data_IF_169259747029
#
_entry.id   IF_169259747029
#
_cell.length_a   1.000
_cell.length_b   1.000
_cell.length_c   1.000
_cell.angle_alpha   90.00
_cell.angle_beta   90.00
_cell.angle_gamma   90.00
#
_symmetry.space_group_name_H-M   'P 1'
#
loop_
_entity.id
_entity.type
_entity.pdbx_description
1 polymer ?
#
# COMPACT_ATOMS: atom_id res chain seq x y z
N UNK A 1 7.57 20.24 3.97
CA UNK A 1 7.96 19.29 4.86
C UNK A 1 7.90 17.65 4.31
N UNK A 2 8.55 16.71 4.93
CA UNK A 2 8.33 15.32 4.87
C UNK A 2 8.59 14.42 6.13
N UNK A 3 7.58 14.26 6.71
CA UNK A 3 7.93 13.23 7.62
C UNK A 3 7.57 11.65 7.28
N UNK A 4 8.24 10.47 7.98
CA UNK A 4 7.89 9.49 7.52
C UNK A 4 7.55 8.60 8.85
N UNK A 5 6.46 7.39 8.93
CA UNK A 5 6.10 7.16 9.91
C UNK A 5 6.33 5.60 9.83
N UNK A 6 6.72 4.64 10.65
CA UNK A 6 6.77 3.29 10.34
C UNK A 6 6.53 2.20 11.58
N UNK A 7 5.40 1.18 10.98
CA UNK A 7 5.05 0.83 12.33
C UNK A 7 5.41 -0.67 11.56
N UNK A 8 5.64 -1.57 12.50
CA UNK A 8 5.35 -2.99 12.75
C UNK A 8 4.43 -3.77 13.56
N UNK A 9 4.71 -5.13 13.37
CA UNK A 9 4.21 -6.54 13.95
C UNK A 9 4.10 -6.23 15.44
N UNK A 10 2.77 -5.87 15.92
CA UNK A 10 3.75 -6.00 17.92
C UNK A 10 4.36 -4.50 18.07
N UNK A 11 4.16 -3.86 16.85
CA UNK A 11 5.27 -2.89 17.48
C UNK A 11 4.45 -1.50 18.14
N UNK A 12 2.80 -1.42 18.15
CA UNK A 12 2.53 -0.05 18.50
C UNK A 12 1.05 -0.75 19.11
N UNK A 13 0.26 0.23 19.89
CA UNK A 13 -1.29 -0.24 19.80
C UNK A 13 -1.62 0.51 19.15
N UNK A 14 -3.85 0.28 18.96
CA UNK A 14 -4.41 0.85 18.01
C UNK A 14 -4.38 1.85 18.45
N UNK A 15 -4.70 2.31 19.27
CA UNK A 15 -4.67 3.50 20.51
C UNK A 15 -3.85 4.39 19.89
N UNK A 16 -2.38 4.16 20.13
CA UNK A 16 -1.21 5.06 19.70
C UNK A 16 -1.95 5.40 17.76
N UNK A 17 -1.66 4.74 17.43
CA UNK A 17 -1.84 4.97 15.74
C UNK A 17 -3.31 5.81 16.11
N UNK A 18 -4.72 5.23 16.46
CA UNK A 18 -5.51 5.96 16.64
C UNK A 18 -5.00 7.95 17.05
N UNK A 19 -4.81 7.81 17.82
CA UNK A 19 -4.12 8.78 18.79
C UNK A 19 -3.51 10.11 17.77
N UNK A 20 -2.79 9.54 16.67
CA UNK A 20 -1.52 9.63 15.39
C UNK A 20 -2.90 10.45 14.17
N UNK A 21 -3.33 9.50 14.25
CA UNK A 21 -5.18 9.95 13.07
C UNK A 21 -5.60 11.27 13.67
N UNK A 22 -5.89 10.92 14.78
CA UNK A 22 -6.76 12.27 15.15
C UNK A 22 -5.88 13.29 15.07
N UNK A 23 -4.67 13.33 15.44
CA UNK A 23 -3.70 14.33 15.48
C UNK A 23 -3.50 15.57 14.42
N UNK A 24 -3.29 14.40 12.96
CA UNK A 24 -3.54 14.80 11.76
C UNK A 24 -4.86 15.75 11.38
N UNK A 25 -5.31 14.59 11.50
CA UNK A 25 -7.11 15.72 11.41
C UNK A 25 -7.55 16.55 12.56
N UNK A 26 -7.16 16.64 13.83
CA UNK A 26 -7.54 17.95 14.58
C UNK A 26 -6.55 19.15 14.13
N UNK A 27 -5.54 18.89 13.55
CA UNK A 27 -5.03 20.48 12.62
C UNK A 27 -5.68 20.60 11.75
N UNK A 28 -6.96 19.82 11.15
CA UNK A 28 -7.83 20.75 10.09
C UNK A 28 -8.27 21.71 10.52
N UNK A 29 -8.41 23.14 9.59
CA UNK A 29 -9.12 24.00 9.98
C UNK A 29 -10.38 24.47 8.93
N UNK A 30 -10.62 24.18 7.82
CA UNK A 30 -10.76 24.28 6.28
C UNK A 30 -11.58 23.08 5.67
N UNK A 31 -10.95 21.98 5.43
CA UNK A 31 -11.21 20.53 4.90
C UNK A 31 -10.42 19.50 5.38
N UNK A 32 -11.08 18.37 5.23
CA UNK A 32 -10.65 16.98 5.65
C UNK A 32 -11.15 16.04 4.31
N UNK A 33 -10.27 15.47 3.39
CA UNK A 33 -10.94 14.41 2.58
C UNK A 33 -10.00 13.46 2.63
N UNK A 34 -10.50 12.20 2.63
CA UNK A 34 -9.98 10.96 3.27
C UNK A 34 -10.84 9.83 2.36
N UNK A 35 -9.47 9.06 1.88
CA UNK A 35 -9.53 8.02 0.52
C UNK A 35 -9.49 6.84 1.23
N UNK A 36 -10.10 6.24 1.73
CA UNK A 36 -9.54 4.96 2.53
C UNK A 36 -10.70 3.43 1.92
N UNK A 37 -9.25 2.60 1.98
CA UNK A 37 -9.83 1.01 1.75
C UNK A 37 -10.38 0.66 2.37
N UNK A 38 -10.28 0.04 3.29
CA UNK A 38 -10.43 -0.85 4.73
C UNK A 38 -10.60 -0.24 5.90
N UNK A 39 -11.81 0.02 6.72
CA UNK A 39 -12.54 0.79 7.70
C UNK A 39 -13.04 -0.31 8.59
N UNK A 40 -12.01 -0.72 9.85
CA UNK A 40 -12.24 -1.65 10.46
C UNK A 40 -12.07 -1.43 11.93
N UNK A 41 -12.16 -0.20 12.84
CA UNK A 41 -11.68 -0.09 13.81
C UNK A 41 -12.90 -0.64 15.09
N UNK A 42 -12.78 -0.98 15.98
CA UNK A 42 -13.62 -1.19 17.56
C UNK A 42 -13.28 -0.33 18.50
N UNK A 43 -13.78 -0.69 19.38
CA UNK A 43 -13.43 -0.04 20.67
C UNK A 43 -12.85 1.06 20.95
N UNK A 44 -11.86 1.38 21.57
CA UNK A 44 -10.81 3.11 21.95
C UNK A 44 -10.37 3.56 20.66
N UNK A 45 -9.76 2.87 19.84
CA UNK A 45 -9.27 2.94 18.64
C UNK A 45 -10.70 3.35 17.80
N UNK A 46 -11.22 3.05 17.62
CA UNK A 46 -12.86 3.66 16.83
C UNK A 46 -13.89 5.35 17.29
N UNK A 47 -13.02 5.18 18.93
CA UNK A 47 -13.76 6.23 19.31
C UNK A 47 -12.87 7.58 19.44
N UNK A 48 -11.70 7.05 19.01
CA UNK A 48 -10.66 8.33 19.55
C UNK A 48 -10.88 9.15 17.26
N UNK A 49 -10.98 8.07 16.40
CA UNK A 49 -11.35 8.39 14.91
C UNK A 49 -12.32 9.12 14.92
N UNK A 50 -13.69 8.35 15.31
CA UNK A 50 -15.13 9.08 15.03
C UNK A 50 -14.79 10.60 16.05
N UNK A 51 -14.86 10.10 17.44
CA UNK A 51 -14.44 11.70 18.33
C UNK A 51 -13.77 13.02 17.32
N UNK A 52 -12.58 12.55 16.55
CA UNK A 52 -11.77 13.21 16.26
C UNK A 52 -12.33 13.81 14.54
N UNK A 53 -12.97 12.97 13.74
CA UNK A 53 -14.07 13.50 12.21
C UNK A 53 -15.16 14.57 13.25
N UNK A 54 -15.48 14.28 14.06
CA UNK A 54 -16.89 15.18 14.87
C UNK A 54 -16.60 15.99 15.13
N UNK A 55 -15.67 16.31 16.07
CA UNK A 55 -14.76 17.77 16.69
C UNK A 55 -14.47 18.45 14.73
N UNK A 56 -13.63 17.60 13.87
CA UNK A 56 -13.55 18.93 12.87
C UNK A 56 -14.34 19.24 12.88
N UNK A 57 -16.10 18.16 12.18
CA UNK A 57 -17.37 19.24 11.50
C UNK A 57 -17.84 19.73 12.70
N UNK A 58 -17.64 19.50 14.03
CA UNK A 58 -18.08 20.83 14.78
C UNK A 58 -17.24 22.10 15.07
N UNK A 59 -16.16 21.98 14.43
CA UNK A 59 -15.42 22.99 14.11
C UNK A 59 -16.15 23.84 12.86
N UNK A 60 -16.55 23.60 12.10
CA UNK A 60 -16.80 23.84 10.76
C UNK A 60 -15.91 23.50 9.62
N UNK A 61 -15.53 22.45 9.90
CA UNK A 61 -14.55 21.54 9.10
C UNK A 61 -14.66 20.89 7.83
N UNK A 62 -15.12 21.08 6.64
CA UNK A 62 -15.77 20.27 5.47
C UNK A 62 -14.91 18.95 5.12
N UNK A 63 -15.74 18.58 6.06
CA UNK A 63 -14.81 16.34 5.84
C UNK A 63 -15.76 15.79 5.08
N UNK A 64 -15.20 15.14 4.05
CA UNK A 64 -15.45 13.97 2.83
C UNK A 64 -14.70 12.87 3.02
N UNK A 65 -15.44 11.56 2.90
CA UNK A 65 -14.36 10.55 3.14
C UNK A 65 -15.33 9.33 1.37
N UNK A 66 -14.33 8.99 0.70
CA UNK A 66 -14.77 7.78 -0.01
C UNK A 66 -13.83 7.07 0.27
N UNK A 67 -14.53 5.58 0.43
CA UNK A 67 -14.60 4.18 1.02
C UNK A 67 -14.63 2.78 -0.04
N UNK A 68 -13.95 2.13 -0.33
CA UNK A 68 -13.99 1.32 -0.82
C UNK A 68 -15.39 -0.19 -0.44
N UNK A 69 -16.41 -0.66 -0.71
CA UNK A 69 -17.57 -1.18 -0.61
C UNK A 69 -17.07 -2.72 -1.38
N UNK A 70 -17.23 -3.71 -0.56
CA UNK A 70 -17.15 -5.27 -0.98
C UNK A 70 -18.14 -5.88 -1.48
N UNK A 71 -17.71 -6.26 -2.91
CA UNK A 71 -18.27 -7.02 -3.40
C UNK A 71 -18.86 -8.81 -2.99
N UNK A 72 -19.66 -9.36 -3.13
CA UNK A 72 -19.82 -10.94 -2.96
C UNK A 72 -19.57 -11.57 -4.69
N UNK A 73 -17.71 -11.47 -5.06
CA UNK A 73 -17.24 -11.78 -6.49
C UNK A 73 -16.42 -12.96 -6.25
N UNK A 74 -15.41 -13.52 -7.31
CA UNK A 74 -14.91 -14.15 -6.75
C UNK A 74 -13.21 -13.27 -6.49
N UNK A 75 -12.71 -13.82 -5.05
CA UNK A 75 -11.88 -13.12 -4.26
C UNK A 75 -10.60 -12.87 -5.02
N UNK A 76 -10.09 -11.61 -5.07
CA UNK A 76 -8.66 -11.96 -6.31
C UNK A 76 -7.79 -12.14 -4.83
N UNK A 77 -6.55 -12.32 -5.18
CA UNK A 77 -5.82 -12.85 -4.37
C UNK A 77 -4.14 -12.23 -4.76
N UNK A 78 -3.72 -12.11 -2.92
CA UNK A 78 -4.32 -12.32 -2.15
C UNK A 78 -6.54 -11.72 -1.62
N UNK A 79 -6.72 -12.56 -1.15
CA UNK A 79 -8.10 -11.80 -0.53
C UNK A 79 -8.00 -10.85 -0.11
N UNK A 80 -8.58 -9.63 -0.25
CA UNK A 80 -8.83 -8.47 0.21
C UNK A 80 -9.69 -8.68 1.56
N UNK A 81 -9.22 -7.56 2.90
CA UNK A 81 -9.86 -7.23 3.79
C UNK A 81 -11.08 -6.94 3.70
N UNK A 82 -12.46 -7.01 4.20
CA UNK A 82 -13.57 -6.36 4.08
C UNK A 82 -13.71 -5.26 5.00
N UNK A 83 -14.43 -4.18 4.60
CA UNK A 83 -14.93 -2.85 5.29
C UNK A 83 -16.25 -2.92 6.20
N UNK A 84 -15.88 -2.50 6.91
CA UNK A 84 -17.23 -2.34 8.01
C UNK A 84 -17.68 -1.07 8.00
N UNK A 85 -18.57 -0.63 7.10
CA UNK A 85 -19.08 0.47 6.64
C UNK A 85 -19.85 1.08 7.54
N UNK A 86 -20.90 0.40 8.91
CA UNK A 86 -21.64 1.15 9.29
C UNK A 86 -21.04 1.92 10.34
N UNK A 87 -19.44 1.99 10.54
CA UNK A 87 -19.43 2.72 11.13
C UNK A 87 -19.52 4.45 10.66
N UNK A 88 -19.03 4.32 9.77
CA UNK A 88 -19.06 5.67 8.82
C UNK A 88 -20.16 5.65 8.46
N UNK A 89 -21.23 4.99 8.06
CA UNK A 89 -22.47 5.44 7.53
C UNK A 89 -23.06 5.96 8.72
N UNK A 90 -23.42 5.71 9.70
CA UNK A 90 -23.89 6.33 11.21
C UNK A 90 -23.22 7.86 11.65
N UNK A 91 -22.35 7.98 11.02
CA UNK A 91 -21.35 9.50 10.94
C UNK A 91 -22.28 10.58 10.21
N UNK A 92 -22.82 11.85 11.12
CA UNK A 92 -23.29 12.99 10.33
C UNK A 92 -22.18 13.52 9.24
N UNK A 93 -21.01 13.21 8.50
CA UNK A 93 -20.54 13.58 7.44
C UNK A 93 -20.84 13.02 6.24
N UNK A 94 -20.35 13.88 5.71
CA UNK A 94 -20.75 13.33 3.69
C UNK A 94 -19.41 12.32 3.58
N UNK A 95 -20.41 10.91 3.08
CA UNK A 95 -19.55 9.95 3.03
C UNK A 95 -20.15 9.65 1.41
N UNK A 96 -18.57 9.00 0.61
CA UNK A 96 -19.59 7.98 -0.81
C UNK A 96 -18.69 6.47 -0.61
N UNK A 97 -19.66 5.91 -0.64
CA UNK A 97 -18.94 4.29 -1.00
C UNK A 97 -18.76 4.22 -3.00
N UNK A 98 -17.61 3.58 -2.98
CA UNK A 98 -17.00 3.13 -4.21
C UNK A 98 -17.10 1.90 -4.49
N UNK A 99 -17.42 1.54 -5.57
CA UNK A 99 -17.74 -0.16 -5.81
C UNK A 99 -16.59 -0.74 -5.96
N UNK A 100 -16.23 -1.66 -5.34
CA UNK A 100 -14.70 -2.50 -5.31
C UNK A 100 -15.06 -3.65 -7.00
N UNK A 101 -15.56 -3.07 -8.10
CA UNK A 101 -15.87 -4.10 -8.70
C UNK A 101 -15.55 -3.78 -10.03
N UNK A 102 -14.53 -3.82 -11.31
CA UNK A 102 -14.22 -5.30 -11.12
C UNK A 102 -12.90 -5.36 -10.57
N UNK A 103 -12.41 -3.72 -10.19
CA UNK A 103 -10.69 -3.34 -9.19
C UNK A 103 -11.41 -2.83 -8.13
N UNK A 104 -10.49 -2.43 -7.24
CA UNK A 104 -10.59 -1.95 -5.49
C UNK A 104 -10.60 -0.57 -5.82
N UNK A 105 -11.05 0.38 -4.75
CA UNK A 105 -10.90 1.15 -4.07
C UNK A 105 -9.47 1.38 -3.02
N UNK A 106 -8.55 1.21 -3.27
CA UNK A 106 -6.99 0.45 -2.91
C UNK A 106 -6.37 1.75 -2.26
N UNK A 107 -6.84 3.11 -2.09
CA UNK A 107 -6.27 4.10 -1.61
C UNK A 107 -6.38 4.25 -0.06
N UNK A 108 -5.14 4.77 0.69
CA UNK A 108 -4.70 5.07 1.94
C UNK A 108 -4.33 6.11 2.21
N UNK A 109 -5.01 7.56 2.31
CA UNK A 109 -4.60 8.91 2.15
C UNK A 109 -5.18 9.89 2.55
N UNK A 110 -5.21 10.83 3.33
CA UNK A 110 -5.96 11.80 3.95
C UNK A 110 -5.40 13.19 3.60
N UNK A 111 -6.47 14.51 3.19
CA UNK A 111 -5.71 15.39 3.28
C UNK A 111 -6.18 16.18 4.01
N UNK A 112 -5.45 17.32 4.79
CA UNK A 112 -5.52 18.19 5.25
C UNK A 112 -5.86 19.96 4.63
N UNK A 113 -6.18 20.45 4.86
CA UNK A 113 -6.77 21.56 3.98
C UNK A 113 -6.62 22.06 3.24
N UNK A 114 -6.05 21.01 2.08
CA UNK A 114 -5.24 20.98 0.60
C UNK A 114 -4.14 21.36 0.72
N UNK A 115 -3.78 21.08 1.80
CA UNK A 115 -2.23 21.61 2.13
C UNK A 115 -1.56 20.44 2.70
N UNK A 116 -1.71 19.75 3.46
CA UNK A 116 -0.86 18.46 4.15
C UNK A 116 -1.31 17.46 3.51
N UNK A 117 -0.85 15.91 2.97
CA UNK A 117 -1.05 14.65 2.36
C UNK A 117 -0.62 13.75 3.70
N UNK A 118 -1.12 12.96 4.00
CA UNK A 118 -0.74 11.40 4.76
C UNK A 118 -1.36 10.73 3.89
N UNK A 119 -0.48 10.30 3.52
CA UNK A 119 -0.27 8.76 2.51
C UNK A 119 0.53 7.81 2.89
N UNK A 120 0.43 6.28 2.46
CA UNK A 120 1.49 5.06 2.21
C UNK A 120 0.15 4.06 2.56
N UNK A 121 0.97 2.94 2.61
CA UNK A 121 -0.21 1.98 3.08
C UNK A 121 -1.29 1.43 4.11
N UNK A 122 -1.19 2.27 5.26
CA UNK A 122 -1.54 2.00 6.17
C UNK A 122 -3.48 1.70 5.81
N UNK A 123 -3.81 0.42 6.23
CA UNK A 123 -5.23 0.21 6.56
C UNK A 123 -6.09 0.97 7.54
N UNK A 124 -7.24 1.27 8.07
CA UNK A 124 -7.72 2.09 9.28
C UNK A 124 -8.25 0.65 9.52
N UNK A 125 -7.98 -0.51 10.29
CA UNK A 125 -8.26 -1.36 10.78
C UNK A 125 -7.44 -1.47 12.03
N UNK A 126 -8.21 -2.43 12.99
CA UNK A 126 -7.09 -3.04 13.94
C UNK A 126 -6.30 -3.74 13.62
N UNK A 127 -6.03 -5.13 13.23
CA UNK A 127 -5.02 -5.08 12.74
C UNK A 127 -3.79 -4.77 12.03
N UNK A 128 -4.36 -3.72 11.17
CA UNK A 128 -3.20 -2.73 10.24
C UNK A 128 -2.51 -1.95 11.03
N UNK A 129 -3.19 -1.64 12.09
CA UNK A 129 -2.25 -0.63 13.18
C UNK A 129 -1.80 -1.62 14.15
N UNK A 130 -2.00 -3.03 14.27
CA UNK A 130 -1.50 -3.84 15.62
C UNK A 130 -0.20 -4.73 15.15
N UNK A 131 -0.54 -5.05 13.92
CA UNK A 131 0.11 -6.52 13.61
C UNK A 131 0.47 -6.80 12.27
N UNK A 132 0.83 -5.54 11.61
CA UNK A 132 1.03 -5.16 9.73
C UNK A 132 2.18 -4.23 10.21
N UNK A 133 3.02 -4.64 9.23
CA UNK A 133 4.04 -3.48 9.02
C UNK A 133 3.41 -2.52 7.71
N UNK A 134 3.49 -1.36 7.84
CA UNK A 134 3.20 -0.18 7.30
C UNK A 134 4.32 1.24 7.16
N UNK A 135 4.68 1.65 6.45
CA UNK A 135 4.79 3.29 5.99
C UNK A 135 3.87 4.18 5.55
N UNK A 136 3.70 5.74 6.15
CA UNK A 136 3.48 6.55 5.96
C UNK A 136 4.35 7.60 5.84
N UNK A 137 3.97 8.23 4.38
CA UNK A 137 4.28 9.72 4.57
C UNK A 137 3.71 10.66 4.79
N UNK A 138 3.93 11.42 5.71
CA UNK A 138 3.31 13.09 5.63
C UNK A 138 3.92 13.90 4.87
N UNK A 139 3.28 14.65 4.16
CA UNK A 139 3.87 16.12 3.47
C UNK A 139 3.29 17.49 3.52
N UNK A 140 3.98 18.16 4.03
CA UNK A 140 3.44 19.51 3.76
C UNK A 140 3.68 20.08 2.18
N UNK A 141 2.99 20.00 1.56
CA UNK A 141 3.09 20.60 0.27
C UNK A 141 1.55 21.24 -0.56
N UNK A 142 0.74 22.26 -1.08
CA UNK A 142 0.07 23.03 -1.45
C UNK A 142 -0.37 21.89 -2.79
N UNK A 143 1.16 22.10 -3.79
CA UNK A 143 1.28 21.55 -4.96
C UNK A 143 0.62 20.65 -4.70
N UNK A 144 1.22 19.15 -3.80
CA UNK A 144 1.16 17.71 -3.85
C UNK A 144 -0.44 17.51 -3.60
N UNK A 145 -0.66 18.00 -2.19
CA UNK A 145 -2.42 18.15 -1.84
C UNK A 145 -3.38 18.59 -3.02
N UNK A 146 -2.89 19.00 -3.37
CA UNK A 146 -3.66 19.56 -4.93
C UNK A 146 -4.25 18.54 -5.74
N UNK A 147 -2.87 18.01 -6.01
CA UNK A 147 -2.69 16.74 -7.13
C UNK A 147 -3.60 15.45 -5.98
N UNK A 148 -3.30 15.05 -5.03
CA UNK A 148 -4.43 14.19 -4.36
C UNK A 148 -5.38 15.15 -4.33
N UNK A 149 -5.73 15.86 -4.33
CA UNK A 149 -7.00 16.55 -4.14
C UNK A 149 -7.89 16.36 -5.58
N UNK A 150 -7.37 16.55 -6.86
CA UNK A 150 -7.90 16.05 -8.24
C UNK A 150 -8.36 14.76 -8.09
N UNK A 151 -7.22 13.29 -7.48
CA UNK A 151 -7.92 12.32 -7.55
C UNK A 151 -8.93 12.22 -6.39
N UNK A 152 -8.65 12.88 -5.25
CA UNK A 152 -10.00 12.60 -4.51
C UNK A 152 -11.32 12.53 -5.19
N UNK A 153 -11.14 14.43 -5.91
CA UNK A 153 -12.56 14.92 -6.62
C UNK A 153 -13.33 13.88 -7.62
N UNK A 154 -12.05 13.20 -8.52
CA UNK A 154 -12.22 12.35 -9.40
C UNK A 154 -13.19 11.23 -8.96
N UNK A 155 -13.14 10.79 -8.00
CA UNK A 155 -13.58 9.51 -7.35
C UNK A 155 -14.78 10.38 -6.37
N UNK A 156 -14.84 11.10 -5.76
CA UNK A 156 -15.73 11.72 -5.22
C UNK A 156 -16.92 12.26 -5.68
N UNK A 157 -16.68 12.74 -7.39
CA UNK A 157 -17.56 12.57 -8.72
C UNK A 157 -18.57 11.49 -9.38
N UNK A 158 -17.36 10.92 -9.58
CA UNK A 158 -17.96 9.56 -10.52
C UNK A 158 -18.22 8.38 -9.66
N UNK A 159 -17.43 8.08 -8.97
CA UNK A 159 -17.53 6.95 -7.93
C UNK A 159 -16.64 5.92 -8.70
N UNK A 160 -16.33 5.85 -9.81
CA UNK A 160 -15.63 4.87 -10.69
C UNK A 160 -14.36 4.91 -10.42
N UNK A 161 -13.68 3.31 -10.32
CA UNK A 161 -12.46 3.10 -10.28
C UNK A 161 -11.85 3.12 -11.40
N UNK A 162 -12.32 1.92 -12.38
CA UNK A 162 -11.50 1.97 -14.06
C UNK A 162 -11.47 3.10 -14.64
N UNK A 163 -12.27 4.86 -14.49
CA UNK A 163 -11.70 5.39 -15.10
C UNK A 163 -11.16 6.89 -14.22
N UNK A 164 -10.52 6.42 -13.12
CA UNK A 164 -10.15 6.56 -12.20
C UNK A 164 -8.53 6.99 -12.30
N UNK A 165 -7.64 7.72 -11.62
CA UNK A 165 -6.25 7.74 -11.52
C UNK A 165 -5.67 9.06 -12.65
N UNK A 166 -6.33 10.58 -13.30
CA UNK A 166 -6.24 10.94 -14.25
C UNK A 166 -5.12 11.90 -13.97
N UNK A 167 -4.96 12.17 -12.79
CA UNK A 167 -3.96 13.33 -12.77
C UNK A 167 -2.42 12.59 -12.94
N UNK A 168 -2.23 13.97 -13.92
CA UNK A 168 -0.78 12.97 -14.63
C UNK A 168 0.33 13.62 -13.54
N UNK A 169 1.64 12.47 -13.87
CA UNK A 169 2.38 12.53 -12.53
C UNK A 169 3.82 13.83 -12.87
N UNK A 170 3.41 14.67 -12.30
CA UNK A 170 4.02 15.84 -12.83
C UNK A 170 4.83 15.60 -11.31
N UNK A 171 6.12 15.89 -11.45
CA UNK A 171 6.99 16.46 -10.26
C UNK A 171 6.86 17.43 -9.19
N UNK A 172 6.77 17.41 -8.10
CA UNK A 172 6.81 18.47 -7.28
C UNK A 172 8.11 19.13 -6.19
N UNK A 173 8.54 20.27 -6.01
CA UNK A 173 9.36 20.23 -5.13
C UNK A 173 9.00 20.49 -3.46
N UNK A 174 9.32 19.66 -2.54
CA UNK A 174 8.90 19.98 -1.10
C UNK A 174 10.25 20.38 -0.38
N UNK A 175 10.52 21.67 -0.51
CA UNK A 175 12.02 22.06 0.15
C UNK A 175 13.17 21.76 -1.36
N UNK A 176 13.72 21.46 -0.70
CA UNK A 176 14.89 20.32 -1.75
C UNK A 176 14.94 19.18 -2.41
N UNK A 177 13.42 18.41 -1.72
CA UNK A 177 13.07 17.17 -2.54
C UNK A 177 12.25 17.54 -3.49
N UNK A 178 12.64 16.32 -4.80
CA UNK A 178 11.62 16.24 -5.90
C UNK A 178 10.62 14.90 -5.56
N UNK A 179 9.39 15.99 -5.56
CA UNK A 179 8.25 14.05 -4.95
C UNK A 179 7.44 14.36 -6.09
N UNK A 180 7.37 12.94 -6.88
CA UNK A 180 6.44 12.75 -7.91
C UNK A 180 5.13 11.69 -7.28
N UNK A 181 3.65 12.11 -7.42
CA UNK A 181 2.66 11.48 -7.05
C UNK A 181 2.19 10.52 -8.42
N UNK A 182 2.24 9.38 -7.87
CA UNK A 182 1.45 8.97 -9.09
C UNK A 182 0.17 8.11 -8.73
N UNK A 183 -0.77 7.73 -9.78
CA UNK A 183 -2.35 7.43 -9.26
C UNK A 183 -2.63 6.16 -10.29
N UNK A 184 -3.36 5.35 -9.73
CA UNK A 184 -3.67 4.08 -10.86
C UNK A 184 -5.17 4.48 -10.69
N UNK A 185 -6.17 3.52 -11.66
CA UNK A 185 -5.28 2.64 -12.66
C UNK A 185 -5.07 3.38 -13.86
N UNK A 186 -5.30 4.56 -14.39
CA UNK A 186 -4.58 5.21 -15.37
C UNK A 186 -3.43 5.34 -15.90
N UNK A 187 -2.42 5.40 -14.59
CA UNK A 187 -0.77 5.53 -14.98
C UNK A 187 -0.34 4.46 -13.99
N UNK A 188 -1.06 3.22 -13.54
CA UNK A 188 -0.77 1.80 -13.12
C UNK A 188 -0.11 1.38 -14.21
N UNK A 189 -0.14 0.97 -15.32
CA UNK A 189 1.11 0.16 -16.43
C UNK A 189 2.73 1.15 -16.12
N UNK A 190 2.44 2.20 -16.36
CA UNK A 190 3.71 3.32 -16.64
C UNK A 190 4.10 3.55 -15.42
N UNK A 191 3.50 3.72 -13.93
CA UNK A 191 4.59 3.47 -12.74
C UNK A 191 5.03 2.10 -12.52
N UNK A 192 4.08 1.07 -12.28
CA UNK A 192 5.04 -0.51 -12.49
C UNK A 192 6.41 -0.56 -13.77
N UNK A 193 6.45 0.52 -14.74
CA UNK A 193 7.26 0.18 -15.61
C UNK A 193 8.42 1.73 -15.08
N UNK A 194 7.84 2.41 -14.33
CA UNK A 194 9.04 3.90 -13.74
C UNK A 194 9.64 2.77 -12.48
N UNK A 195 9.09 2.19 -11.98
CA UNK A 195 9.41 1.38 -10.98
C UNK A 195 11.17 0.56 -11.41
N UNK A 196 10.32 -0.13 -12.45
CA UNK A 196 11.48 -1.30 -12.68
C UNK A 196 12.76 -0.41 -13.37
N UNK A 197 12.42 0.90 -14.12
CA UNK A 197 13.80 1.10 -14.68
C UNK A 197 14.41 2.19 -13.80
N UNK A 198 13.62 2.21 -12.47
CA UNK A 198 14.46 3.12 -11.45
C UNK A 198 15.60 1.68 -10.53
N UNK A 199 14.76 0.11 -10.52
CA UNK A 199 15.28 -0.73 -10.10
C UNK A 199 16.97 -0.94 -11.33
N UNK A 200 16.68 -1.53 -12.46
CA UNK A 200 17.50 -1.41 -13.65
C UNK A 200 18.53 0.00 -13.84
N UNK A 201 18.80 0.78 -13.17
CA UNK A 201 19.33 2.39 -13.21
C UNK A 201 20.15 1.56 -11.80
N UNK A 202 19.64 1.35 -10.83
CA UNK A 202 20.86 0.93 -9.21
C UNK A 202 21.82 0.92 -9.68
N UNK A 203 22.67 1.22 -8.79
CA UNK A 203 24.54 1.09 -8.97
C UNK A 203 24.72 0.03 -7.82
N UNK A 204 24.16 0.63 -6.10
CA UNK A 204 24.53 0.35 -5.61
C UNK A 204 23.84 -0.81 -4.51
N UNK A 205 22.32 -0.45 -4.21
CA UNK A 205 21.41 -0.85 -3.43
C UNK A 205 19.91 -0.87 -4.40
N UNK A 206 19.47 -2.48 -3.98
CA UNK A 206 17.78 -2.38 -3.50
C UNK A 206 17.02 -3.00 -2.53
N UNK A 207 16.19 -2.15 -1.83
CA UNK A 207 15.00 -2.70 -0.74
C UNK A 207 13.35 -2.76 -1.67
N UNK A 208 13.31 -3.69 -1.03
CA UNK A 208 11.82 -3.70 -1.08
C UNK A 208 11.03 -4.66 0.21
N UNK A 209 9.97 -3.72 0.25
CA UNK A 209 8.73 -4.58 1.12
C UNK A 209 7.43 -4.63 0.45
N UNK A 210 6.70 -5.51 0.16
CA UNK A 210 5.77 -5.69 -0.33
C UNK A 210 4.97 -7.09 -0.06
N UNK A 211 3.40 -7.09 -0.24
CA UNK A 211 2.78 -8.24 0.36
C UNK A 211 3.41 -9.39 -0.82
N UNK A 212 3.20 -8.86 -2.01
CA UNK A 212 3.34 -10.08 -3.25
C UNK A 212 4.34 -9.05 -3.91
N UNK A 213 4.91 -9.61 -5.15
CA UNK A 213 5.98 -9.26 -6.14
C UNK A 213 5.63 -9.99 -7.73
N UNK A 214 4.20 -9.69 -8.62
CA UNK A 214 4.10 -9.84 -9.28
C UNK A 214 3.54 -9.41 -10.48
N UNK A 215 4.33 -8.21 -10.78
CA UNK A 215 4.02 -7.13 -11.95
C UNK A 215 5.16 -7.57 -12.89
N UNK A 216 4.68 -7.66 -13.99
CA UNK A 216 5.56 -8.35 -14.80
C UNK A 216 7.17 -7.69 -15.08
N UNK A 217 7.26 -6.48 -15.07
CA UNK A 217 8.23 -5.40 -15.50
C UNK A 217 9.20 -5.51 -14.47
N UNK A 218 8.30 -5.34 -13.12
CA UNK A 218 9.35 -5.18 -11.87
C UNK A 218 9.71 -6.68 -12.10
N UNK A 219 9.24 -7.44 -11.86
CA UNK A 219 9.25 -9.48 -11.50
C UNK A 219 10.56 -9.54 -12.36
N UNK A 220 10.74 -9.18 -13.91
CA UNK A 220 11.62 -9.66 -14.99
C UNK A 220 12.99 -8.35 -14.78
N UNK A 221 12.64 -7.15 -14.18
CA UNK A 221 13.55 -6.57 -13.96
C UNK A 221 14.43 -7.28 -12.63
N UNK A 222 13.99 -6.94 -11.19
CA UNK A 222 14.47 -7.79 -10.38
C UNK A 222 15.27 -9.25 -10.61
N UNK A 223 14.40 -10.20 -11.71
CA UNK A 223 15.02 -11.50 -11.65
C UNK A 223 16.23 -11.10 -12.86
N UNK A 224 16.19 -10.34 -13.48
CA UNK A 224 18.17 -9.98 -14.30
C UNK A 224 19.12 -9.59 -13.47
N UNK A 225 18.50 -8.63 -12.20
CA UNK A 225 19.74 -7.90 -11.58
C UNK A 225 20.13 -8.46 -10.94
N UNK A 226 19.15 -9.68 -10.02
CA UNK A 226 20.22 -10.62 -9.36
C UNK A 226 20.58 -11.80 -9.72
N UNK A 227 20.58 -12.00 -10.97
CA UNK A 227 21.34 -12.98 -11.97
C UNK A 227 22.79 -12.40 -12.18
N UNK A 228 22.39 -11.22 -12.46
CA UNK A 228 23.91 -10.55 -12.17
C UNK A 228 24.46 -10.22 -11.34
N UNK A 229 24.32 -10.10 -9.98
CA UNK A 229 24.76 -10.00 -8.96
C UNK A 229 26.10 -8.95 -8.59
N UNK A 230 25.36 -7.71 -9.34
CA UNK A 230 25.73 -6.33 -9.12
C UNK A 230 25.53 -5.68 -8.32
N UNK A 231 24.60 -5.69 -8.02
CA UNK A 231 23.71 -4.62 -7.02
C UNK A 231 23.66 -5.64 -5.60
N UNK A 232 23.71 -4.49 -4.08
CA UNK A 232 23.10 -4.92 -3.31
C UNK A 232 21.14 -5.76 -3.43
N UNK A 233 21.05 -6.33 -3.21
CA UNK A 233 19.57 -6.66 -3.14
C UNK A 233 18.85 -7.19 -1.81
N UNK A 234 18.54 -6.88 -1.54
CA UNK A 234 17.47 -7.44 -0.28
C UNK A 234 16.12 -7.05 -0.11
N UNK A 235 14.86 -7.90 0.51
CA UNK A 235 13.71 -7.41 0.89
C UNK A 235 13.03 -8.37 1.76
N UNK A 236 12.29 -8.44 2.10
CA UNK A 236 10.93 -8.63 2.60
C UNK A 236 9.38 -8.87 1.81
N UNK A 237 9.17 -10.16 1.69
CA UNK A 237 7.70 -10.22 1.59
C UNK A 237 6.81 -10.76 2.13
N UNK A 238 5.51 -11.14 1.81
CA UNK A 238 4.29 -12.10 2.77
C UNK A 238 4.32 -13.15 1.95
N UNK A 239 4.97 -14.35 2.73
CA UNK A 239 5.24 -15.88 2.64
C UNK A 239 4.16 -16.53 2.28
N UNK A 240 2.92 -16.66 3.11
CA UNK A 240 1.73 -16.99 2.91
C UNK A 240 0.77 -16.76 2.19
N UNK A 241 0.74 -15.03 1.08
CA UNK A 241 0.68 -14.77 0.63
C UNK A 241 0.98 -15.15 -1.36
N UNK A 242 2.65 -15.00 -1.11
CA UNK A 242 3.33 -15.87 -2.03
C UNK A 242 3.11 -17.04 -2.36
N UNK A 243 2.52 -18.09 -1.66
CA UNK A 243 1.82 -19.46 -1.62
C UNK A 243 0.73 -19.23 -2.68
N UNK A 244 -0.15 -18.76 -2.38
CA UNK A 244 -1.04 -17.96 -2.78
C UNK A 244 -1.24 -17.66 -4.40
N UNK A 245 -0.44 -16.66 -4.51
CA UNK A 245 -0.02 -16.35 -5.88
C UNK A 245 0.51 -17.26 -7.20
N UNK A 246 1.34 -18.42 -6.12
CA UNK A 246 1.94 -19.41 -6.68
C UNK A 246 0.79 -20.51 -7.38
N UNK A 247 0.39 -20.51 -6.31
CA UNK A 247 -1.26 -21.81 -6.31
C UNK A 247 -1.99 -21.36 -7.75
N UNK A 248 -2.63 -19.80 -7.90
CA UNK A 248 -2.91 -18.98 -9.02
C UNK A 248 -2.43 -19.37 -10.20
N UNK A 249 -1.29 -19.13 -10.48
CA UNK A 249 -0.08 -19.02 -11.50
C UNK A 249 -0.26 -20.60 -12.00
N UNK A 250 -0.42 -21.25 -11.59
CA UNK A 250 0.29 -22.81 -11.84
C UNK A 250 -1.71 -23.40 -12.21
N UNK A 251 -2.80 -22.85 -11.65
CA UNK A 251 -4.01 -22.85 -11.88
C UNK A 251 -4.26 -22.02 -13.56
N UNK A 252 -3.57 -20.78 -13.77
CA UNK A 252 -3.91 -20.12 -15.30
C UNK A 252 -3.33 -20.35 -16.12
N UNK A 253 -2.53 -21.18 -16.25
CA UNK A 253 -1.53 -21.64 -16.85
C UNK A 253 -0.87 -20.36 -18.08
N UNK A 254 -0.86 -19.16 -17.51
CA UNK A 254 -0.24 -17.95 -18.31
C UNK A 254 0.63 -17.47 -17.94
N UNK A 255 1.24 -17.63 -16.60
CA UNK A 255 2.44 -16.95 -15.83
C UNK A 255 3.37 -18.36 -15.46
N UNK A 256 3.75 -19.27 -16.54
CA UNK A 256 4.62 -19.91 -16.58
C UNK A 256 6.30 -19.59 -16.75
N UNK A 257 6.47 -18.73 -16.91
CA UNK A 257 7.93 -17.94 -17.16
C UNK A 257 8.03 -17.34 -16.11
N UNK A 258 6.57 -16.30 -14.41
CA UNK A 258 6.87 -15.72 -13.82
C UNK A 258 7.38 -16.49 -12.51
N UNK A 259 7.12 -17.78 -12.35
CA UNK A 259 7.25 -18.62 -11.36
C UNK A 259 9.12 -18.86 -11.13
N UNK A 260 10.07 -19.02 -12.63
CA UNK A 260 11.39 -19.39 -12.09
C UNK A 260 11.70 -17.61 -11.88
N UNK A 261 11.15 -16.56 -12.64
CA UNK A 261 12.17 -15.10 -12.23
C UNK A 261 11.46 -14.57 -11.05
N UNK A 262 10.39 -15.12 -10.36
CA UNK A 262 10.02 -15.14 -8.79
C UNK A 262 11.23 -15.54 -8.21
N UNK A 263 11.10 -16.84 -8.05
CA UNK A 263 12.24 -17.65 -7.67
C UNK A 263 13.22 -17.14 -7.34
N UNK A 264 14.10 -17.12 -8.34
CA UNK A 264 15.20 -16.26 -8.97
C UNK A 264 15.83 -15.65 -7.99
N UNK A 265 14.92 -14.27 -7.81
CA UNK A 265 15.28 -13.46 -6.95
C UNK A 265 14.91 -13.42 -5.77
N UNK A 266 13.58 -14.19 -5.28
CA UNK A 266 13.90 -14.57 -3.95
C UNK A 266 15.10 -15.17 -2.99
N UNK A 267 15.42 -16.50 -4.11
CA UNK A 267 16.58 -17.14 -3.24
C UNK A 267 18.07 -16.60 -3.28
N UNK A 268 17.69 -15.97 -4.79
CA UNK A 268 19.33 -15.34 -5.20
C UNK A 268 19.61 -14.09 -4.65
N UNK A 269 18.80 -13.35 -3.94
CA UNK A 269 18.45 -12.09 -3.07
C UNK A 269 18.47 -12.59 -1.44
N UNK A 270 18.22 -13.74 -0.96
CA UNK A 270 17.63 -13.66 0.39
C UNK A 270 16.21 -12.90 0.90
N UNK A 271 15.52 -13.62 0.34
CA UNK A 271 14.68 -12.30 0.67
C UNK A 271 13.64 -13.22 1.62
N UNK A 272 13.20 -11.96 2.90
CA UNK A 272 12.55 -12.48 4.02
C UNK A 272 11.15 -12.92 3.87
N UNK A 273 10.29 -13.63 4.05
CA UNK A 273 9.16 -14.48 4.80
C UNK A 273 8.58 -13.94 5.10
N UNK A 274 7.81 -13.09 5.94
CA UNK A 274 6.32 -13.51 7.21
C UNK A 274 5.63 -14.52 6.71
N UNK A 275 5.31 -15.11 8.19
CA UNK A 275 4.88 -16.04 7.97
C UNK A 275 3.13 -15.40 8.63
N UNK A 276 2.62 -15.06 7.57
CA UNK A 276 1.27 -14.87 7.87
C UNK A 276 0.29 -15.76 8.15
N UNK A 277 -0.71 -15.81 9.00
CA UNK A 277 -2.00 -15.98 9.05
C UNK A 277 -2.78 -16.80 7.86
N UNK A 278 -3.25 -17.75 7.81
CA UNK A 278 -3.70 -17.96 6.72
C UNK A 278 -5.61 -17.14 6.33
N UNK A 279 -5.30 -16.71 5.34
CA UNK A 279 -6.52 -15.44 5.76
C UNK A 279 -8.10 -16.43 5.95
N UNK A 280 -8.64 -15.96 6.64
CA UNK A 280 -10.52 -16.33 6.40
C UNK A 280 -11.16 -15.09 7.49
N UNK A 281 -12.30 -14.60 7.22
CA UNK A 281 -13.14 -13.85 7.59
C UNK A 281 -13.36 -13.51 9.12
N UNK A 282 -12.87 -13.87 9.97
CA UNK A 282 -12.41 -14.06 11.39
C UNK A 282 -10.97 -14.31 11.97
N UNK A 283 -10.07 -14.97 10.83
CA UNK A 283 -8.61 -14.74 11.67
C UNK A 283 -7.74 -13.20 10.99
N UNK A 284 -6.87 -13.07 12.04
CA UNK A 284 -5.75 -12.16 12.24
C UNK A 284 -5.61 -11.25 11.01
N UNK A 285 -5.34 -10.66 10.37
CA UNK A 285 -4.48 -10.15 9.37
C UNK A 285 -3.44 -9.60 9.66
N UNK A 286 -2.42 -9.88 9.59
CA UNK A 286 -0.94 -9.62 9.97
C UNK A 286 -0.70 -9.95 8.48
N UNK A 287 -0.77 -9.79 7.63
CA UNK A 287 0.35 -9.87 6.23
C UNK A 287 1.45 -8.97 6.29
N UNK A 288 2.52 -9.03 5.67
CA UNK A 288 3.46 -8.12 5.26
C UNK A 288 2.77 -6.80 4.59
N UNK A 289 2.22 -5.41 5.30
CA UNK A 289 1.58 -4.74 4.45
C UNK A 289 2.24 -3.60 3.79
N UNK A 290 3.91 -3.47 4.05
CA UNK A 290 4.49 -1.88 3.30
C UNK A 290 4.90 -2.45 2.44
N UNK A 291 4.66 -1.32 1.05
CA UNK A 291 4.48 -1.32 0.06
C UNK A 291 5.61 -0.01 -0.09
N UNK A 292 7.05 -0.70 -0.21
CA UNK A 292 8.31 0.38 -0.36
C UNK A 292 9.48 -0.53 -1.41
N UNK A 293 9.33 0.95 -2.47
CA UNK A 293 10.83 0.14 -2.94
C UNK A 293 11.80 1.35 -3.13
N UNK A 294 12.87 1.00 -2.66
CA UNK A 294 13.98 1.44 -2.69
C UNK A 294 14.88 1.60 -3.79
N UNK A 295 15.51 2.25 -4.60
CA UNK A 295 16.83 1.93 -5.94
C UNK A 295 17.92 3.00 -5.90
N UNK A 296 18.83 2.86 -5.06
CA UNK A 296 19.76 3.94 -4.68
C UNK A 296 19.37 5.10 -3.26
N UNK A 297 18.88 6.30 -4.41
CA UNK A 297 18.40 7.68 -3.92
C UNK A 297 16.99 7.94 -4.16
N UNK A 298 16.68 6.77 -4.74
CA UNK A 298 15.07 6.90 -5.55
C UNK A 298 14.12 5.90 -4.89
N UNK A 299 13.18 6.00 -4.09
CA UNK A 299 12.05 5.60 -3.43
C UNK A 299 10.68 5.65 -3.85
N UNK A 300 9.93 4.66 -3.76
CA UNK A 300 8.49 4.57 -3.93
C UNK A 300 7.88 4.33 -2.82
N UNK A 301 6.97 4.75 -2.01
CA UNK A 301 6.18 4.65 -1.23
C UNK A 301 4.61 4.65 -1.22
N UNK A 302 3.89 4.30 -0.77
CA UNK A 302 2.27 3.80 -1.13
C UNK A 302 1.07 2.90 -0.80
N UNK A 303 0.12 3.26 -1.44
CA UNK A 303 -0.97 2.09 -1.10
C UNK A 303 -0.75 0.55 -2.22
N UNK A 304 0.18 1.37 -3.16
CA UNK A 304 0.50 0.60 -4.46
C UNK A 304 1.04 -1.43 -4.13
N UNK A 305 0.57 -1.87 -4.55
CA UNK A 305 0.65 -3.44 -4.44
C UNK A 305 1.58 -4.02 -6.08
N UNK A 306 2.48 -4.15 -5.81
CA UNK A 306 3.98 -4.48 -6.65
C UNK A 306 3.19 -5.56 -7.73
N UNK A 307 2.04 -5.93 -8.25
CA UNK A 307 1.18 -6.34 -8.76
C UNK A 307 0.47 -6.16 -9.88
N UNK A 308 0.11 -7.40 -10.64
CA UNK A 308 -1.16 -6.98 -11.31
C UNK A 308 -2.35 -6.19 -11.54
N UNK A 309 -2.62 -6.47 -10.36
CA UNK A 309 -4.00 -5.72 -9.55
C UNK A 309 -3.40 -4.84 -9.12
N UNK A 310 -2.65 -4.24 -8.39
CA UNK A 310 -2.27 -3.20 -8.41
C UNK A 310 -1.84 -2.13 -9.07
N UNK A 311 -2.23 -2.38 -10.55
CA UNK A 311 -2.02 -1.50 -11.94
C UNK A 311 -3.35 -1.54 -12.48
N UNK A 312 -4.15 -2.01 -11.76
CA UNK A 312 -5.88 -1.90 -12.28
C UNK A 312 -6.52 -1.06 -10.94
N UNK A 313 -6.45 -1.34 -9.69
CA UNK A 313 -6.72 -0.81 -8.52
C UNK A 313 -6.79 0.80 -8.59
N UNK A 314 -7.97 1.64 -7.88
CA UNK A 314 -7.09 3.10 -7.70
C UNK A 314 -6.10 2.60 -6.16
N UNK A 315 -4.71 3.21 -6.33
CA UNK A 315 -4.15 3.29 -5.72
C UNK A 315 -3.03 4.45 -6.21
N UNK A 316 -2.23 4.80 -5.08
CA UNK A 316 -1.38 5.76 -4.92
C UNK A 316 0.53 5.34 -4.43
N UNK A 317 1.33 6.46 -5.27
CA UNK A 317 2.21 6.14 -4.65
C UNK A 317 3.42 7.27 -4.60
N UNK A 318 3.94 7.45 -3.97
CA UNK A 318 4.79 8.63 -3.96
C UNK A 318 6.49 8.39 -4.63
N UNK A 319 6.52 9.05 -6.03
CA UNK A 319 8.08 8.72 -6.01
C UNK A 319 8.93 9.73 -5.40
N UNK A 320 9.88 9.51 -4.53
CA UNK A 320 10.80 10.73 -3.78
C UNK A 320 12.20 10.39 -4.10
N UNK A 321 12.85 11.70 -4.93
CA UNK A 321 14.39 11.41 -5.45
C UNK A 321 14.81 11.95 -4.33
N UNK A 322 15.42 11.24 -3.05
CA UNK A 322 16.36 11.95 -2.11
C UNK A 322 17.00 10.61 -1.51
N UNK A 323 18.51 11.28 -1.26
CA UNK A 323 19.46 10.14 -1.01
C UNK A 323 18.90 9.81 0.63
N UNK A 324 18.79 10.95 1.87
CA UNK A 324 18.09 10.76 2.96
C UNK A 324 16.90 10.02 3.14
N UNK A 325 15.98 10.63 2.31
CA UNK A 325 14.59 9.68 3.03
C UNK A 325 14.89 8.17 2.42
N UNK A 326 15.29 7.72 0.86
CA UNK A 326 15.81 6.80 0.51
C UNK A 326 16.80 5.82 1.95
N UNK A 327 17.81 6.25 2.43
CA UNK A 327 18.55 5.37 3.69
C UNK A 327 17.28 4.85 4.52
N UNK A 328 16.40 6.11 4.86
CA UNK A 328 15.37 6.09 6.17
C UNK A 328 14.38 4.60 5.60
N UNK A 329 14.11 4.77 4.33
CA UNK A 329 13.02 3.51 3.68
C UNK A 329 14.16 2.26 4.00
N UNK A 330 15.63 2.46 3.14
CA UNK A 330 15.90 1.26 3.04
C UNK A 330 16.39 0.97 4.30
N UNK A 331 16.34 1.54 5.79
CA UNK A 331 16.52 0.95 7.00
C UNK A 331 16.16 0.24 7.36
N UNK A 332 14.69 0.74 7.59
CA UNK A 332 13.24 0.09 7.75
C UNK A 332 13.00 -1.13 6.98
N UNK A 333 13.04 -1.36 6.00
CA UNK A 333 13.27 -2.34 5.41
C UNK A 333 14.48 -3.95 5.71
N UNK A 334 15.21 -3.32 6.07
CA UNK A 334 16.01 -4.05 6.55
C UNK A 334 16.03 -4.65 8.16
N UNK A 335 15.61 -3.14 8.94
CA UNK A 335 15.01 -3.43 9.91
C UNK A 335 14.04 -4.96 10.00
N UNK A 336 12.84 -4.56 9.63
CA UNK A 336 11.70 -5.82 8.75
C UNK A 336 12.05 -7.00 8.71
N UNK A 337 12.80 -7.26 7.45
CA UNK A 337 13.04 -8.26 7.17
C UNK A 337 14.01 -9.19 7.93
N UNK A 338 14.76 -8.91 9.11
CA UNK A 338 15.63 -9.47 9.90
C UNK A 338 15.36 -10.16 11.24
N UNK A 339 13.24 -9.49 11.18
CA UNK A 339 12.61 -10.12 12.20
C UNK A 339 11.98 -11.74 11.81
N UNK A 340 11.69 -12.06 10.35
CA UNK A 340 11.16 -13.24 9.42
C UNK A 340 12.72 -14.10 8.91
N UNK A 341 11.99 -15.23 9.24
CA UNK A 341 12.80 -16.07 8.35
C UNK A 341 13.01 -15.79 6.69
N UNK A 342 13.80 -16.83 5.90
CA UNK A 342 13.84 -16.24 4.34
C UNK A 342 12.70 -16.97 3.89
N UNK A 343 11.91 -16.44 2.76
CA UNK A 343 11.27 -17.29 1.95
C UNK A 343 10.86 -18.51 1.88
N UNK A 344 10.04 -19.21 2.19
CA UNK A 344 9.93 -20.64 2.09
C UNK A 344 8.90 -21.11 0.86
N UNK A 345 9.78 -21.49 -0.38
CA UNK A 345 9.30 -21.87 -1.78
C UNK A 345 8.72 -23.01 -1.58
N UNK A 346 7.50 -23.87 -2.42
CA UNK A 346 7.47 -25.47 -2.48
C UNK A 346 7.93 -25.72 -3.62
N UNK A 347 8.18 -26.94 -3.37
CA UNK A 347 9.24 -27.61 -4.01
C UNK A 347 8.81 -27.59 -6.00
N UNK A 348 9.95 -27.71 -7.19
CA UNK A 348 9.31 -27.68 -8.12
C UNK A 348 8.24 -28.99 -8.94
N UNK A 349 7.00 -28.31 -9.34
CA UNK A 349 5.87 -29.65 -9.77
C UNK A 349 5.11 -29.52 -8.49
N UNK A 350 5.53 -29.32 -6.94
CA UNK A 350 4.58 -29.32 -5.64
C UNK A 350 3.01 -28.43 -5.81
N UNK A 351 2.06 -28.88 -5.81
CA UNK A 351 1.12 -28.01 -6.09
C UNK A 351 0.78 -27.53 -3.94
N UNK A 352 1.04 -26.11 -4.23
CA UNK A 352 1.19 -25.76 -2.08
C UNK A 352 -0.31 -25.75 -2.21
N UNK A 353 -0.54 -26.39 -1.12
CA UNK A 353 -2.36 -26.66 -0.64
C UNK A 353 -2.87 -25.11 -0.67
N UNK A 354 -3.91 -25.46 -1.34
CA UNK A 354 -4.72 -23.72 -1.39
C UNK A 354 -4.72 -23.63 0.32
N UNK A 355 -4.39 -22.22 -0.19
CA UNK A 355 -4.49 -21.38 1.04
C UNK A 355 -6.17 -21.19 1.44
N UNK A 356 -6.95 -21.56 0.53
CA UNK A 356 -8.18 -21.76 0.95
C UNK A 356 -9.48 -23.11 0.50
N UNK A 357 -9.73 -23.75 1.20
CA UNK A 357 -11.11 -24.70 0.90
C UNK A 357 -11.61 -23.54 0.01
N UNK A 358 -11.40 -24.38 -1.49
CA UNK A 358 -12.73 -24.11 -2.64
C UNK A 358 -14.14 -24.49 -2.04
N UNK A 359 -14.91 -23.87 -1.90
CA UNK A 359 -16.59 -23.66 -1.86
C UNK A 359 -17.55 -24.72 -2.88
#
# INVERSE_FOLDING_TARGET
MIELRFYRDGGQSAVDVANEVAEFMGGATRSLELAVYDIRLFDDAAQIVTGALLDAQARGVAVRLVYNVDHPGPIPVPPPPQTAPELLEALPIPTRPIPGVPDLMHHQYAIRDREVVWTGSLNWSQDSWTRQENAIALVESPQLAHAFGLNFDELWETGDVVDSGKVEPRPVDVGDVEVRPWFAPEHGEALAHRIAKRLGQARRRIRVASPVLSSGPILGTLAEICSDGKVDVAGVVDDTQVDGVLYQWRLNGNASWKVPALRRFLEAAGFAGKPSTNWAPDTVHDFMHAKIVVADDVSFLGSFNLSHSGELNAENVLEVKNAAIADRLAAFVDEIRALYPLVTLPEDGAIPAPVHPVP
#
